data_IF_415022609440
#
_entry.id   IF_415022609440
#
_cell.length_a   1.000
_cell.length_b   1.000
_cell.length_c   1.000
_cell.angle_alpha   90.00
_cell.angle_beta   90.00
_cell.angle_gamma   90.00
#
_symmetry.space_group_name_H-M   'P 1'
#
loop_
_entity.id
_entity.type
_entity.pdbx_description
1 polymer ?
#
# COMPACT_ATOMS: atom_id res chain seq x y z
N UNK A 1 -12.83 -17.13 -12.02
CA UNK A 1 -11.54 -17.28 -11.91
C UNK A 1 -10.75 -17.06 -10.69
N UNK A 2 -9.93 -17.37 -10.41
CA UNK A 2 -9.45 -17.30 -9.03
C UNK A 2 -7.70 -16.92 -8.80
N UNK A 3 -8.04 -15.57 -8.27
CA UNK A 3 -6.18 -14.96 -8.24
C UNK A 3 -5.81 -15.54 -7.63
N UNK A 4 -4.35 -15.86 -7.54
CA UNK A 4 -3.72 -16.08 -6.85
C UNK A 4 -3.00 -15.62 -5.73
N UNK A 5 -2.79 -14.59 -6.51
CA UNK A 5 -2.34 -13.39 -5.40
C UNK A 5 -2.69 -12.00 -5.18
N UNK A 6 -3.19 -11.07 -4.80
CA UNK A 6 -3.55 -9.83 -4.85
C UNK A 6 -3.00 -9.18 -3.96
N UNK A 7 -2.87 -7.65 -5.10
CA UNK A 7 -2.25 -6.82 -4.62
C UNK A 7 -3.15 -5.45 -3.89
N UNK A 8 -2.37 -5.14 -3.20
CA UNK A 8 -3.12 -4.04 -2.41
C UNK A 8 -1.68 -2.55 -2.23
N UNK A 9 -2.57 -1.78 -3.23
CA UNK A 9 -1.39 -0.41 -2.88
C UNK A 9 -2.45 0.18 -2.15
N UNK A 10 -1.66 0.88 -1.07
CA UNK A 10 -2.16 2.67 -0.52
C UNK A 10 -2.15 3.57 -1.97
N UNK A 11 -3.71 4.38 -1.35
CA UNK A 11 -3.81 5.12 -2.10
C UNK A 11 -3.38 6.78 -1.22
N UNK A 12 -4.28 8.00 -1.87
CA UNK A 12 -4.54 9.35 -0.91
C UNK A 12 -5.15 9.22 0.00
N UNK A 13 -5.68 8.37 0.39
CA UNK A 13 -6.69 7.75 1.81
C UNK A 13 -6.70 6.68 1.97
N UNK A 14 -7.23 6.49 3.28
CA UNK A 14 -8.03 4.51 3.54
C UNK A 14 -8.29 3.91 2.56
N UNK A 15 -8.35 2.90 2.34
CA UNK A 15 -8.68 2.11 1.62
C UNK A 15 -9.79 0.89 1.96
N UNK A 16 -11.08 0.44 1.75
CA UNK A 16 -11.62 -0.34 2.25
C UNK A 16 -11.57 -1.20 1.50
N UNK A 17 -10.59 -1.68 0.51
CA UNK A 17 -10.64 -2.73 -0.65
C UNK A 17 -9.79 -3.83 0.19
N UNK A 18 -8.67 -4.00 1.16
CA UNK A 18 -7.90 -4.66 1.69
C UNK A 18 -8.61 -4.83 2.37
N UNK A 19 -9.59 -5.29 3.56
CA UNK A 19 -10.74 -5.52 3.73
C UNK A 19 -11.53 -7.32 3.18
N UNK A 20 -12.04 -6.89 1.71
CA UNK A 20 -12.32 -7.36 1.51
C UNK A 20 -11.39 -8.53 -0.02
N UNK A 21 -10.16 -8.16 -0.25
CA UNK A 21 -9.08 -8.77 -0.16
C UNK A 21 -8.73 -9.97 0.92
N UNK A 22 -8.78 -9.81 1.94
CA UNK A 22 -8.52 -11.06 2.74
C UNK A 22 -9.46 -11.64 2.85
N UNK A 23 -10.87 -11.76 3.09
CA UNK A 23 -11.95 -12.28 2.57
C UNK A 23 -11.47 -13.47 1.49
N UNK A 24 -10.63 -13.06 0.30
CA UNK A 24 -10.95 -13.97 -0.67
C UNK A 24 -10.02 -15.33 -0.58
N UNK A 25 -9.25 -15.67 0.52
CA UNK A 25 -8.50 -16.83 0.85
C UNK A 25 -7.64 -16.31 -0.16
N UNK A 26 -7.33 -15.89 -0.76
CA UNK A 26 -6.14 -15.54 -1.71
C UNK A 26 -4.88 -14.95 -0.56
N UNK A 27 -3.34 -15.15 -0.65
CA UNK A 27 -2.24 -14.52 -0.19
C UNK A 27 -2.52 -12.66 -0.52
N UNK A 28 -2.60 -11.91 0.14
CA UNK A 28 -2.44 -10.45 0.19
C UNK A 28 -1.40 -9.79 0.10
N UNK A 29 -0.64 -9.23 -1.03
CA UNK A 29 0.59 -8.72 -0.86
C UNK A 29 0.28 -6.84 -0.95
N UNK A 30 0.47 -6.45 0.01
CA UNK A 30 0.78 -5.69 1.05
C UNK A 30 1.55 -4.25 0.72
N UNK A 31 1.60 -3.99 -0.72
CA UNK A 31 2.92 -2.98 -0.81
C UNK A 31 1.85 -1.16 0.18
N UNK A 32 3.08 -1.25 1.41
CA UNK A 32 2.91 -0.29 2.13
C UNK A 32 4.02 0.67 2.13
N UNK A 33 3.44 2.38 1.41
CA UNK A 33 4.32 3.98 1.39
C UNK A 33 4.50 4.04 3.12
N UNK A 34 5.56 4.54 3.42
CA UNK A 34 5.13 4.79 5.29
C UNK A 34 4.29 5.17 5.97
N UNK A 35 3.92 5.11 7.00
CA UNK A 35 2.86 5.22 7.51
C UNK A 35 1.58 6.48 7.63
N UNK A 36 1.23 6.73 5.96
CA UNK A 36 0.25 7.98 5.88
C UNK A 36 -1.14 7.46 6.07
N UNK A 37 -1.76 5.81 5.73
CA UNK A 37 -3.00 5.79 6.36
C UNK A 37 -3.40 4.03 6.99
N UNK A 38 -3.25 4.71 7.71
CA UNK A 38 -3.42 3.17 8.87
C UNK A 38 -4.91 3.15 9.69
N UNK A 39 -5.51 2.12 9.16
CA UNK A 39 -7.07 2.02 9.96
C UNK A 39 -6.67 1.58 11.70
N UNK A 40 -7.65 1.86 12.27
CA UNK A 40 -7.63 0.96 13.80
C UNK A 40 -7.16 -0.09 13.70
N UNK A 41 -7.54 -1.63 12.69
CA UNK A 41 -7.57 -2.62 13.26
C UNK A 41 -6.28 -3.18 12.25
N UNK A 42 -5.37 -1.84 11.34
CA UNK A 42 -3.98 -2.54 10.92
C UNK A 42 -3.22 -3.22 11.87
N UNK A 43 -2.93 -3.02 13.21
CA UNK A 43 -2.61 -3.12 13.91
C UNK A 43 -2.53 -4.86 14.57
N UNK A 44 -3.41 -5.28 14.12
CA UNK A 44 -3.60 -6.63 13.88
C UNK A 44 -3.43 -7.78 12.84
N UNK A 45 -2.68 -6.97 11.66
CA UNK A 45 -2.58 -7.63 10.74
C UNK A 45 -0.78 -7.81 10.50
N UNK A 46 -0.60 -9.19 10.47
CA UNK A 46 0.81 -10.13 10.96
C UNK A 46 1.39 -10.42 9.17
N UNK A 47 2.54 -9.85 9.45
CA UNK A 47 3.21 -10.57 8.15
C UNK A 47 3.63 -11.74 7.84
N UNK A 48 3.63 -12.55 6.99
CA UNK A 48 3.69 -13.66 6.92
C UNK A 48 2.21 -15.09 7.36
N UNK A 49 1.92 -14.11 7.93
CA UNK A 49 0.24 -14.49 8.16
C UNK A 49 -0.94 -14.15 7.23
N UNK A 50 -1.28 -13.25 7.62
CA UNK A 50 -2.56 -12.52 7.09
C UNK A 50 -2.02 -11.46 5.30
N UNK A 51 -1.07 -11.02 5.63
CA UNK A 51 -0.67 -10.72 4.52
C UNK A 51 0.93 -10.84 4.60
N UNK A 52 1.38 -10.31 3.26
CA UNK A 52 2.89 -10.18 2.57
C UNK A 52 3.50 -9.11 2.31
N UNK A 53 4.29 -8.36 3.23
CA UNK A 53 4.59 -7.08 3.45
C UNK A 53 5.54 -6.58 2.12
N UNK A 54 5.17 -5.96 1.40
CA UNK A 54 6.33 -5.36 0.11
C UNK A 54 7.16 -4.23 0.91
N UNK A 55 8.16 -3.87 1.27
CA UNK A 55 8.49 -2.72 1.52
C UNK A 55 8.84 -1.78 0.16
N UNK A 56 7.92 -0.71 0.73
CA UNK A 56 8.13 0.13 -0.63
C UNK A 56 9.66 0.68 -1.06
N UNK A 57 9.98 -0.21 -2.95
CA UNK A 57 10.85 -0.02 -3.66
C UNK A 57 9.95 0.72 -4.94
N UNK A 58 8.34 0.80 -4.51
CA UNK A 58 8.10 1.91 -5.37
C UNK A 58 7.68 3.12 -5.53
N UNK A 59 9.15 3.84 -5.61
CA UNK A 59 8.78 5.17 -5.27
C UNK A 59 8.78 5.65 -6.93
N UNK A 60 6.97 5.32 -6.95
CA UNK A 60 6.29 5.73 -8.63
C UNK A 60 5.90 7.36 -8.39
N UNK A 61 7.03 8.20 -8.00
CA UNK A 61 7.10 9.41 -7.78
C UNK A 61 7.11 9.92 -9.46
N UNK A 62 5.66 10.14 -9.68
CA UNK A 62 6.23 10.82 -10.95
C UNK A 62 7.23 12.26 -10.93
N UNK A 63 7.77 12.64 -12.46
CA UNK A 63 8.71 13.66 -12.76
C UNK A 63 8.30 14.93 -12.18
N UNK A 64 7.74 15.59 -10.91
CA UNK A 64 7.18 16.95 -10.65
C UNK A 64 8.14 17.53 -9.54
N UNK A 65 9.40 16.56 -9.17
CA UNK A 65 10.24 16.89 -7.83
C UNK A 65 10.97 18.54 -8.37
N UNK A 66 11.15 18.91 -9.76
CA UNK A 66 12.19 19.70 -10.01
C UNK A 66 11.22 21.36 -9.96
N UNK A 67 10.47 21.50 -9.48
CA UNK A 67 9.46 22.32 -9.76
C UNK A 67 9.85 23.48 -8.37
N UNK A 68 10.22 22.97 -7.15
CA UNK A 68 10.56 23.92 -5.79
C UNK A 68 11.71 24.42 -5.72
N UNK A 69 12.88 24.62 -6.23
CA UNK A 69 14.29 25.34 -6.32
C UNK A 69 14.31 26.30 -6.94
N UNK A 70 13.50 26.28 -8.09
CA UNK A 70 13.40 27.41 -8.94
C UNK A 70 12.71 28.96 -8.69
N UNK A 71 12.27 29.39 -7.30
CA UNK A 71 11.43 30.26 -7.18
C UNK A 71 12.56 31.17 -5.45
N UNK A 72 13.74 31.34 -5.48
CA UNK A 72 14.82 31.55 -4.92
C UNK A 72 16.05 32.40 -6.09
N UNK A 73 15.03 33.37 -6.57
CA UNK A 73 16.68 34.50 -7.51
C UNK A 73 15.81 35.73 -8.00
#
# INVERSE_FOLDING_TARGET
MQCRYLLHLQGYTFSSRLKYLLTCGSPVIFAREEEMHQEFWHHMLQDGANIVYMGAVLHMRGPNHLRRTARKH
#
